data_IF_328217592385
#
_entry.id   IF_328217592385
#
_cell.length_a   1.000
_cell.length_b   1.000
_cell.length_c   1.000
_cell.angle_alpha   90.00
_cell.angle_beta   90.00
_cell.angle_gamma   90.00
#
_symmetry.space_group_name_H-M   'P 1'
#
loop_
_entity.id
_entity.type
_entity.pdbx_description
1 polymer ?
#
# COMPACT_ATOMS: atom_id res chain seq x y z
N UNK A 1 4.54 -21.47 4.85
CA UNK A 1 4.57 -20.38 5.68
C UNK A 1 5.89 -19.77 5.71
N UNK A 2 5.73 -18.27 5.20
CA UNK A 2 6.95 -17.56 4.86
C UNK A 2 7.52 -16.83 5.77
N UNK A 3 8.28 -17.30 6.10
CA UNK A 3 8.89 -16.24 7.38
C UNK A 3 9.30 -14.75 6.85
N UNK A 4 9.25 -14.05 7.54
CA UNK A 4 9.35 -12.99 7.71
C UNK A 4 11.03 -13.38 7.00
N UNK A 5 11.46 -11.73 6.31
CA UNK A 5 12.56 -12.11 6.55
C UNK A 5 13.42 -11.69 7.33
N UNK A 6 13.80 -12.37 7.91
CA UNK A 6 14.91 -12.94 9.78
C UNK A 6 16.41 -11.84 8.99
N UNK A 7 16.14 -10.85 8.53
CA UNK A 7 17.56 -9.60 8.06
C UNK A 7 16.58 -9.16 8.51
N UNK A 8 16.00 -8.03 9.81
CA UNK A 8 16.39 -6.87 10.11
C UNK A 8 17.53 -7.26 11.70
N UNK A 9 18.48 -6.43 11.20
CA UNK A 9 19.83 -6.65 12.34
C UNK A 9 19.52 -6.03 13.29
N UNK A 10 19.23 -7.97 14.06
CA UNK A 10 18.96 -7.60 15.75
C UNK A 10 20.29 -7.21 16.59
N UNK A 11 21.29 -7.12 15.76
CA UNK A 11 22.01 -6.95 17.07
C UNK A 11 22.57 -5.52 17.69
N UNK A 12 21.66 -4.61 17.17
CA UNK A 12 21.39 -3.61 17.90
C UNK A 12 20.65 -3.52 19.30
N UNK A 13 21.56 -4.25 20.49
CA UNK A 13 20.63 -4.64 21.58
C UNK A 13 19.37 -3.52 21.99
N UNK A 14 18.82 -3.89 22.74
CA UNK A 14 17.14 -3.43 22.79
C UNK A 14 17.26 -1.89 23.51
N UNK A 15 16.45 -0.83 22.32
CA UNK A 15 16.24 0.23 22.73
C UNK A 15 15.90 0.63 24.26
N UNK A 16 16.57 1.40 24.52
CA UNK A 16 16.57 1.89 26.07
C UNK A 16 15.30 2.71 25.97
N UNK A 17 14.32 2.71 26.68
CA UNK A 17 12.98 3.41 26.90
C UNK A 17 13.54 4.67 26.88
N UNK A 18 13.42 5.94 26.39
CA UNK A 18 13.54 7.43 25.92
C UNK A 18 12.88 8.29 27.42
N UNK A 19 13.44 8.88 27.71
CA UNK A 19 13.44 9.84 29.06
C UNK A 19 13.80 11.08 28.67
N UNK A 20 14.02 11.83 27.35
CA UNK A 20 13.88 13.45 27.25
C UNK A 20 13.78 13.03 25.84
N UNK A 21 13.78 14.76 25.21
CA UNK A 21 14.09 14.50 23.59
C UNK A 21 15.61 14.24 22.48
N UNK A 22 16.59 14.02 23.54
CA UNK A 22 17.81 13.60 22.88
C UNK A 22 17.81 11.93 23.03
N UNK A 23 17.22 11.46 23.54
CA UNK A 23 16.90 10.11 23.66
C UNK A 23 15.62 9.42 22.60
N UNK A 24 14.96 10.15 21.99
CA UNK A 24 14.10 10.23 20.91
C UNK A 24 14.57 9.58 19.37
N UNK A 25 14.47 8.20 18.73
CA UNK A 25 15.01 8.19 17.63
C UNK A 25 13.57 6.92 17.61
N UNK A 26 12.53 7.32 16.75
CA UNK A 26 11.45 6.79 16.35
C UNK A 26 12.03 6.07 15.08
N UNK A 27 13.01 5.97 14.87
CA UNK A 27 13.47 5.30 13.18
C UNK A 27 14.47 4.27 14.10
N UNK A 28 14.73 3.93 14.92
CA UNK A 28 15.64 3.08 15.46
C UNK A 28 15.57 2.06 15.66
N UNK A 29 16.15 0.62 15.75
CA UNK A 29 16.53 -0.56 16.30
C UNK A 29 15.54 -0.50 17.41
N UNK A 30 14.36 -0.82 17.50
CA UNK A 30 13.26 -1.47 18.78
C UNK A 30 12.68 0.02 19.33
N UNK A 31 12.37 0.72 18.64
CA UNK A 31 11.80 2.20 18.41
C UNK A 31 9.54 1.62 18.60
N UNK A 32 9.56 0.80 18.23
CA UNK A 32 8.35 0.10 18.29
C UNK A 32 7.80 -0.38 19.78
N UNK A 33 8.79 0.01 20.33
CA UNK A 33 8.37 -0.85 21.78
C UNK A 33 8.35 0.13 23.18
N UNK A 34 8.62 1.34 22.23
CA UNK A 34 8.66 2.61 22.99
C UNK A 34 7.88 3.47 22.60
N UNK A 35 7.17 3.63 21.36
CA UNK A 35 6.23 4.56 20.49
C UNK A 35 5.44 5.65 21.55
N UNK A 36 5.06 4.62 22.30
CA UNK A 36 4.10 6.15 23.05
C UNK A 36 5.36 6.99 24.58
N UNK A 37 6.05 6.28 25.20
CA UNK A 37 6.47 7.24 25.49
C UNK A 37 7.49 8.50 24.67
N UNK A 38 7.81 7.54 23.41
CA UNK A 38 8.78 8.88 23.02
C UNK A 38 7.58 10.00 21.92
N UNK A 39 6.07 9.41 21.99
CA UNK A 39 5.41 10.70 21.65
C UNK A 39 4.67 11.03 22.61
N UNK A 40 4.87 11.27 24.18
CA UNK A 40 4.60 12.04 25.33
C UNK A 40 5.70 13.21 25.51
N UNK A 41 6.50 12.34 24.89
CA UNK A 41 8.13 13.32 24.89
C UNK A 41 8.21 14.48 24.04
N UNK A 42 7.69 13.98 22.90
CA UNK A 42 7.39 14.62 21.48
C UNK A 42 6.11 15.80 21.25
N UNK A 43 5.08 15.25 21.98
CA UNK A 43 3.89 16.38 22.62
C UNK A 43 4.60 17.32 23.31
N UNK A 44 5.04 17.10 24.26
CA UNK A 44 5.08 18.10 25.32
C UNK A 44 6.67 18.87 24.77
N UNK A 45 7.65 18.49 24.16
CA UNK A 45 9.09 19.38 23.89
C UNK A 45 9.19 19.43 22.82
N UNK A 46 8.84 18.73 21.56
CA UNK A 46 9.03 18.87 20.55
C UNK A 46 7.62 18.42 19.23
N UNK A 47 6.55 19.10 19.25
CA UNK A 47 5.15 18.19 18.33
C UNK A 47 5.74 19.20 17.03
N UNK A 48 6.37 19.40 16.50
CA UNK A 48 7.13 19.66 15.27
C UNK A 48 8.59 18.87 15.06
N UNK A 49 8.75 18.11 15.17
CA UNK A 49 10.17 17.57 15.51
C UNK A 49 10.96 17.54 14.27
N UNK A 50 12.08 18.29 14.28
CA UNK A 50 12.23 18.82 12.74
C UNK A 50 13.81 17.67 12.57
N UNK A 51 14.21 17.37 11.57
CA UNK A 51 15.24 16.22 11.28
C UNK A 51 16.46 16.15 10.04
N UNK A 52 17.57 17.11 10.65
CA UNK A 52 18.11 17.85 9.79
C UNK A 52 18.75 17.07 8.80
N UNK A 53 18.76 16.82 7.45
CA UNK A 53 18.90 15.77 6.34
C UNK A 53 18.46 14.61 6.36
N UNK A 54 17.79 14.26 6.83
CA UNK A 54 16.15 13.57 7.25
C UNK A 54 15.46 13.45 5.63
N UNK A 55 15.13 14.26 5.17
CA UNK A 55 14.64 14.73 3.90
C UNK A 55 15.06 13.36 2.62
N UNK A 56 13.68 13.01 2.08
CA UNK A 56 13.66 12.18 0.56
C UNK A 56 14.88 12.81 -0.31
N UNK A 57 15.01 13.98 -0.25
CA UNK A 57 16.23 14.28 -1.09
C UNK A 57 17.26 15.01 -0.32
N UNK A 58 18.52 14.71 -1.03
CA UNK A 58 19.35 15.21 -0.40
C UNK A 58 19.67 16.36 -0.09
N UNK A 59 20.19 17.47 1.38
CA UNK A 59 20.04 18.42 1.38
C UNK A 59 18.74 19.11 1.55
N UNK A 60 17.68 18.45 1.96
CA UNK A 60 16.18 18.40 2.79
C UNK A 60 16.52 17.60 3.85
N UNK A 61 14.94 18.58 4.55
CA UNK A 61 15.10 17.64 6.31
C UNK A 61 13.74 17.52 6.51
N UNK A 62 13.41 16.12 7.21
CA UNK A 62 12.15 15.70 7.36
C UNK A 62 11.28 16.31 8.64
N UNK A 63 10.50 16.53 8.69
CA UNK A 63 9.52 16.96 9.70
C UNK A 63 8.46 15.56 10.06
N UNK A 64 8.60 15.70 11.73
CA UNK A 64 7.47 14.96 12.44
C UNK A 64 6.75 15.28 13.33
N UNK A 65 5.22 15.34 12.35
CA UNK A 65 3.82 15.99 12.84
C UNK A 65 3.54 14.49 14.07
N UNK A 66 2.91 15.42 15.38
CA UNK A 66 2.52 14.66 16.22
C UNK A 66 1.23 14.86 17.22
N UNK A 67 0.67 16.14 16.86
CA UNK A 67 -0.32 16.74 17.39
C UNK A 67 -1.45 16.68 16.44
N UNK A 68 -2.48 16.51 16.75
CA UNK A 68 -3.86 16.22 15.60
C UNK A 68 -4.52 17.36 15.01
N UNK A 69 -3.91 18.80 15.53
CA UNK A 69 -4.30 19.49 14.79
C UNK A 69 -3.14 20.51 13.70
N UNK A 70 -1.80 20.20 13.80
CA UNK A 70 -0.96 20.37 12.97
C UNK A 70 -0.88 19.14 11.67
N UNK A 71 -1.24 17.87 11.92
CA UNK A 71 -1.54 16.87 11.23
C UNK A 71 -2.55 17.05 10.47
N UNK A 72 -3.63 18.22 10.88
CA UNK A 72 -4.81 17.90 10.14
C UNK A 72 -5.01 18.92 9.10
N UNK A 73 -4.36 20.10 9.45
CA UNK A 73 -3.53 21.49 8.65
C UNK A 73 -2.64 21.08 7.62
N UNK A 74 -1.95 19.89 7.99
CA UNK A 74 -1.35 19.75 6.84
C UNK A 74 -2.12 18.53 5.92
N UNK A 75 -2.88 17.81 6.19
CA UNK A 75 -3.82 17.11 5.44
C UNK A 75 -4.73 17.52 4.66
N UNK A 76 -5.43 18.58 5.07
CA UNK A 76 -6.36 20.12 4.86
C UNK A 76 -5.76 20.60 3.39
N UNK A 77 -4.17 21.05 3.19
CA UNK A 77 -3.97 21.77 2.62
C UNK A 77 -2.66 21.36 1.89
N UNK A 78 -3.35 20.39 0.47
CA UNK A 78 -3.01 19.41 -0.51
C UNK A 78 -2.20 20.46 -1.58
N UNK A 79 -2.55 22.15 -1.76
CA UNK A 79 -1.87 23.03 -2.63
C UNK A 79 -0.23 23.09 -1.77
N UNK A 80 -0.31 23.13 -0.42
CA UNK A 80 1.26 23.37 -0.11
C UNK A 80 2.02 21.91 0.35
N UNK A 81 0.90 20.65 0.56
CA UNK A 81 1.58 19.94 0.97
C UNK A 81 1.08 18.75 0.22
N UNK A 82 2.08 18.33 -0.93
CA UNK A 82 1.82 17.54 -1.57
C UNK A 82 2.56 15.91 -1.67
N UNK A 83 1.69 14.95 -2.36
CA UNK A 83 2.08 13.47 -1.28
C UNK A 83 2.67 13.12 -2.64
N UNK A 84 4.19 12.68 -2.32
CA UNK A 84 5.34 12.25 -2.67
C UNK A 84 4.72 11.24 -4.08
N UNK A 85 5.01 11.54 -5.42
CA UNK A 85 4.33 11.00 -6.48
C UNK A 85 3.45 11.65 -7.09
N UNK A 86 2.48 12.41 -6.27
CA UNK A 86 1.49 12.68 -7.07
C UNK A 86 2.30 14.09 -7.92
N UNK A 87 3.20 14.43 -7.29
CA UNK A 87 3.72 16.05 -8.26
C UNK A 87 3.93 15.64 -9.66
N UNK A 88 4.81 14.45 -9.43
CA UNK A 88 5.39 13.51 -10.63
C UNK A 88 4.25 13.41 -11.65
N UNK A 89 3.54 12.57 -11.30
CA UNK A 89 1.98 11.94 -12.08
C UNK A 89 1.14 13.28 -12.39
N UNK A 90 1.01 14.30 -12.00
CA UNK A 90 0.74 15.58 -12.45
C UNK A 90 1.87 16.17 -13.43
N UNK A 91 2.68 16.31 -13.38
CA UNK A 91 4.28 16.73 -14.54
C UNK A 91 4.16 15.82 -15.54
N UNK A 92 4.06 14.25 -15.47
CA UNK A 92 4.26 13.52 -16.53
C UNK A 92 2.87 13.66 -17.66
N UNK A 93 1.49 13.69 -16.85
CA UNK A 93 -0.10 14.02 -17.15
C UNK A 93 0.28 15.32 -18.28
N UNK A 94 1.26 16.30 -17.47
CA UNK A 94 1.30 17.72 -17.99
C UNK A 94 1.76 17.40 -19.63
N UNK A 95 2.78 16.89 -19.68
CA UNK A 95 3.81 16.35 -20.63
C UNK A 95 2.99 15.61 -21.79
N UNK A 96 1.26 15.09 -21.61
CA UNK A 96 1.34 14.36 -22.47
C UNK A 96 1.65 13.11 -22.63
N UNK A 97 2.40 12.68 -21.12
CA UNK A 97 3.06 11.32 -21.03
C UNK A 97 1.77 9.95 -20.85
N UNK A 98 1.90 9.06 -21.81
CA UNK A 98 0.80 8.00 -21.82
C UNK A 98 1.39 7.31 -20.80
N UNK A 99 -0.06 6.61 -20.73
CA UNK A 99 0.29 4.80 -19.25
C UNK A 99 1.52 4.34 -19.40
N UNK A 100 1.86 3.81 -21.10
CA UNK A 100 2.72 2.86 -21.22
C UNK A 100 3.71 3.09 -21.32
N UNK A 101 4.25 4.87 -21.11
CA UNK A 101 5.33 5.53 -21.04
C UNK A 101 5.66 5.73 -19.68
N UNK A 102 4.75 5.54 -19.22
CA UNK A 102 4.79 6.15 -17.44
C UNK A 102 5.22 4.58 -16.87
N UNK A 103 4.46 3.38 -17.17
CA UNK A 103 5.31 2.30 -17.10
C UNK A 103 6.39 1.62 -17.34
N UNK A 104 7.26 2.33 -18.83
CA UNK A 104 8.44 1.94 -18.68
C UNK A 104 9.31 3.13 -18.11
N UNK A 105 8.97 3.72 -17.81
CA UNK A 105 10.20 4.73 -16.92
C UNK A 105 10.06 4.35 -15.57
N UNK A 106 8.90 4.15 -14.96
CA UNK A 106 8.65 3.58 -13.41
C UNK A 106 8.91 2.75 -13.34
N UNK A 107 8.69 1.42 -13.89
CA UNK A 107 8.55 0.01 -14.14
C UNK A 107 7.59 -0.31 -12.59
N UNK A 108 6.03 0.56 -12.81
CA UNK A 108 5.58 0.55 -11.65
C UNK A 108 3.78 0.46 -12.12
N UNK A 109 3.24 -0.50 -11.96
CA UNK A 109 1.69 -0.75 -12.72
C UNK A 109 1.05 0.84 -12.08
N UNK A 110 0.92 0.86 -10.46
CA UNK A 110 0.15 1.49 -9.93
C UNK A 110 0.66 3.16 -10.19
N UNK A 111 1.70 3.34 -10.42
CA UNK A 111 2.46 4.95 -10.76
C UNK A 111 2.12 5.38 -12.50
N UNK A 112 1.75 3.92 -12.84
CA UNK A 112 1.74 4.47 -14.15
C UNK A 112 0.42 4.56 -15.05
N UNK A 113 -0.66 4.10 -13.98
CA UNK A 113 -2.04 3.93 -14.12
C UNK A 113 -2.37 5.52 -13.72
N UNK A 114 -2.23 6.09 -12.78
CA UNK A 114 -2.15 7.52 -11.42
C UNK A 114 -2.11 8.32 -13.31
N UNK A 115 -1.21 8.39 -14.48
CA UNK A 115 -1.06 9.51 -15.32
C UNK A 115 -2.44 9.29 -16.02
N UNK A 116 -3.13 8.78 -16.20
CA UNK A 116 -3.93 8.58 -16.46
C UNK A 116 -5.41 8.88 -15.64
N UNK A 117 -5.43 7.99 -14.57
CA UNK A 117 -6.69 7.72 -13.64
C UNK A 117 -7.00 9.20 -12.97
N UNK A 118 -5.19 9.14 -12.48
CA UNK A 118 -5.43 10.19 -11.01
C UNK A 118 -4.68 11.75 -11.13
N UNK A 119 -4.39 11.72 -12.19
CA UNK A 119 -3.52 13.08 -12.25
C UNK A 119 -3.51 14.39 -11.59
N UNK A 120 -4.33 14.69 -11.19
CA UNK A 120 -5.25 15.58 -10.62
C UNK A 120 -6.15 15.08 -9.55
N UNK A 121 -6.34 15.94 -8.45
CA UNK A 121 -7.07 15.99 -7.17
C UNK A 121 -8.98 15.73 -7.78
N UNK A 122 -8.98 16.59 -8.73
CA UNK A 122 -10.69 15.97 -9.26
C UNK A 122 -10.82 14.68 -9.75
N UNK A 123 -9.57 14.36 -10.74
CA UNK A 123 -9.36 12.88 -11.52
C UNK A 123 -9.89 11.79 -10.55
N UNK A 124 -9.00 12.07 -8.80
CA UNK A 124 -8.84 11.39 -8.11
C UNK A 124 -10.30 10.75 -7.32
N UNK A 125 -11.32 12.21 -7.21
CA UNK A 125 -12.41 11.63 -7.13
C UNK A 125 -13.67 10.75 -7.61
N UNK A 126 -13.31 11.37 -8.66
CA UNK A 126 -14.37 10.94 -10.62
C UNK A 126 -13.50 9.52 -9.83
N UNK A 127 -12.13 8.55 -10.25
CA UNK A 127 -11.53 7.40 -10.19
C UNK A 127 -12.29 6.75 -9.09
N UNK A 128 -12.11 7.33 -7.72
CA UNK A 128 -13.03 6.80 -6.44
C UNK A 128 -14.18 6.56 -6.85
N UNK A 129 -15.37 7.41 -7.33
CA UNK A 129 -16.59 7.37 -7.37
C UNK A 129 -16.99 6.26 -8.25
N UNK A 130 -16.71 6.42 -9.70
CA UNK A 130 -16.83 5.35 -10.29
C UNK A 130 -16.33 3.89 -10.79
N UNK A 131 -14.94 4.12 -9.97
CA UNK A 131 -14.31 3.02 -10.28
C UNK A 131 -13.99 1.60 -9.04
N UNK A 132 -13.73 2.66 -8.15
CA UNK A 132 -13.20 2.02 -6.78
C UNK A 132 -14.66 1.89 -5.77
N UNK A 133 -14.96 2.91 -5.26
CA UNK A 133 -15.84 2.98 -4.37
C UNK A 133 -17.36 1.90 -4.53
N UNK A 134 -17.72 1.30 -5.62
CA UNK A 134 -18.97 0.80 -6.25
C UNK A 134 -18.84 -0.75 -5.48
N UNK A 135 -17.40 -1.39 -5.19
CA UNK A 135 -16.69 -2.43 -4.45
C UNK A 135 -16.52 -2.40 -3.36
N UNK A 136 -15.41 -1.59 -2.85
CA UNK A 136 -15.02 -1.39 -1.76
C UNK A 136 -14.78 0.04 -0.88
N UNK A 137 -15.93 1.03 -1.30
CA UNK A 137 -16.27 2.34 -0.80
C UNK A 137 -17.52 2.36 0.20
N UNK A 138 -18.31 2.80 -0.23
CA UNK A 138 -19.81 2.99 -0.81
C UNK A 138 -20.81 2.15 -0.77
N UNK A 139 -20.16 0.75 -1.83
CA UNK A 139 -20.36 -0.59 -2.30
C UNK A 139 -20.06 -1.94 -1.35
N UNK A 140 -19.33 -1.56 -0.71
CA UNK A 140 -18.97 -2.53 0.57
C UNK A 140 -19.68 -3.36 1.22
N UNK A 141 -20.56 -2.75 1.60
CA UNK A 141 -21.66 -3.41 2.11
C UNK A 141 -22.56 -4.54 1.68
N UNK A 142 -22.48 -4.53 0.31
CA UNK A 142 -22.86 -6.07 -0.38
C UNK A 142 -21.83 -7.13 -0.22
N UNK A 143 -20.65 -7.12 0.34
CA UNK A 143 -19.91 -7.80 0.30
C UNK A 143 -20.41 -9.04 1.98
N UNK A 144 -20.94 -7.84 2.96
CA UNK A 144 -21.48 -8.45 3.94
C UNK A 144 -21.57 -10.06 4.05
N UNK A 145 -22.16 -10.73 3.28
CA UNK A 145 -22.55 -12.35 3.35
C UNK A 145 -21.23 -12.79 3.10
N UNK A 146 -20.39 -12.56 2.27
CA UNK A 146 -19.45 -13.00 1.78
C UNK A 146 -18.59 -13.22 3.01
N UNK A 147 -18.11 -12.04 3.65
CA UNK A 147 -16.82 -11.46 4.91
C UNK A 147 -17.63 -12.24 5.99
N UNK A 148 -18.36 -12.35 6.27
CA UNK A 148 -19.13 -13.19 7.38
C UNK A 148 -19.01 -14.49 7.32
N UNK A 149 -19.32 -15.21 6.02
CA UNK A 149 -18.72 -16.84 5.78
C UNK A 149 -17.01 -16.85 5.81
N UNK A 150 -16.34 -16.06 5.18
CA UNK A 150 -14.93 -16.15 5.25
C UNK A 150 -14.69 -15.95 6.44
N UNK A 151 -15.30 -15.16 7.37
CA UNK A 151 -15.08 -15.04 8.61
C UNK A 151 -15.23 -16.63 9.94
N UNK A 152 -16.22 -17.20 9.73
CA UNK A 152 -16.77 -18.50 9.73
C UNK A 152 -15.95 -19.49 9.27
N UNK A 153 -15.89 -19.40 8.37
CA UNK A 153 -14.55 -20.34 7.44
C UNK A 153 -13.60 -20.62 8.41
N UNK A 154 -13.00 -19.54 8.72
CA UNK A 154 -11.59 -19.51 9.24
C UNK A 154 -11.63 -19.85 10.99
N UNK A 155 -13.15 -19.38 11.24
CA UNK A 155 -13.05 -19.66 13.08
C UNK A 155 -13.21 -21.11 12.63
N UNK A 156 -14.07 -21.89 12.61
CA UNK A 156 -14.71 -23.46 12.54
C UNK A 156 -12.68 -23.91 12.22
N UNK A 157 -11.68 -23.41 11.98
CA UNK A 157 -10.51 -24.40 11.72
C UNK A 157 -10.00 -24.57 13.06
N UNK A 158 -10.34 -23.67 13.61
CA UNK A 158 -9.62 -23.78 15.15
C UNK A 158 -10.33 -23.23 16.26
N UNK A 159 -11.73 -23.30 16.29
CA UNK A 159 -12.57 -22.76 18.09
C UNK A 159 -12.32 -23.77 18.60
N UNK A 160 -12.15 -24.94 18.84
CA UNK A 160 -11.93 -26.02 19.28
C UNK A 160 -10.57 -26.27 19.92
N UNK A 161 -9.61 -25.83 19.92
CA UNK A 161 -8.26 -25.74 19.86
C UNK A 161 -7.79 -25.24 21.57
N UNK A 162 -8.92 -24.26 21.62
CA UNK A 162 -8.58 -23.37 23.34
C UNK A 162 -7.92 -22.36 23.07
N UNK A 163 -6.66 -21.79 22.59
CA UNK A 163 -5.86 -21.17 22.60
C UNK A 163 -5.51 -21.24 20.57
N UNK A 164 -5.40 -19.58 19.96
CA UNK A 164 -5.18 -19.94 19.02
C UNK A 164 -3.91 -18.42 18.71
N UNK A 165 -2.82 -18.87 17.71
CA UNK A 165 -2.16 -17.88 17.28
C UNK A 165 -2.76 -16.74 16.32
N UNK A 166 -3.84 -15.91 16.40
CA UNK A 166 -4.26 -14.93 15.94
C UNK A 166 -4.17 -14.42 14.97
N UNK A 167 -2.74 -13.63 14.54
CA UNK A 167 -2.56 -12.87 13.57
C UNK A 167 -2.57 -14.04 12.77
N UNK A 168 -1.71 -15.18 12.43
CA UNK A 168 -1.70 -16.33 11.09
C UNK A 168 -2.90 -16.95 10.74
N UNK A 169 -3.53 -16.83 11.88
CA UNK A 169 -4.83 -18.39 11.96
C UNK A 169 -6.23 -17.29 11.47
N UNK A 170 -6.15 -16.20 11.87
CA UNK A 170 -7.32 -15.02 11.28
C UNK A 170 -7.09 -13.92 11.10
N UNK A 171 -6.30 -13.08 11.56
CA UNK A 171 -6.17 -11.52 11.07
C UNK A 171 -5.51 -11.21 9.47
N UNK A 172 -4.85 -12.17 9.41
CA UNK A 172 -3.58 -12.18 8.59
C UNK A 172 -4.66 -12.84 7.12
N UNK A 173 -5.19 -14.33 7.16
CA UNK A 173 -6.32 -14.99 6.24
C UNK A 173 -7.19 -13.84 5.43
N UNK A 174 -8.50 -13.38 7.06
CA UNK A 174 -9.39 -12.77 6.42
C UNK A 174 -9.57 -11.94 5.28
N UNK A 175 -8.48 -10.67 5.70
CA UNK A 175 -8.28 -9.85 4.10
C UNK A 175 -7.99 -10.41 3.25
N UNK A 176 -6.57 -11.07 3.62
CA UNK A 176 -6.15 -11.91 1.93
C UNK A 176 -7.58 -13.07 1.10
N UNK A 177 -8.28 -13.97 1.97
CA UNK A 177 -9.65 -14.35 1.02
C UNK A 177 -10.86 -13.52 0.53
N UNK A 178 -11.03 -12.33 1.69
CA UNK A 178 -12.25 -11.50 0.86
C UNK A 178 -11.59 -10.52 -0.31
N UNK A 179 -10.02 -10.16 -0.30
CA UNK A 179 -9.82 -9.32 -1.09
C UNK A 179 -9.23 -10.52 -2.56
N UNK A 180 -9.13 -11.70 -2.20
CA UNK A 180 -9.08 -12.74 -3.28
C UNK A 180 -10.20 -12.61 -4.01
N UNK A 181 -11.20 -12.84 -3.07
CA UNK A 181 -12.90 -12.80 -3.75
C UNK A 181 -13.45 -11.65 -4.44
N UNK A 182 -12.85 -10.45 -4.31
CA UNK A 182 -13.67 -8.86 -4.55
C UNK A 182 -13.05 -9.07 -5.57
N UNK A 183 -11.57 -9.45 -5.80
CA UNK A 183 -10.66 -9.32 -7.85
C UNK A 183 -10.90 -10.46 -8.12
N UNK A 184 -11.31 -11.69 -7.95
CA UNK A 184 -11.92 -12.86 -8.26
C UNK A 184 -10.31 -13.69 -8.34
N UNK A 185 -9.27 -13.70 -7.56
CA UNK A 185 -8.15 -14.46 -7.65
C UNK A 185 -8.36 -15.76 -7.18
N UNK A 186 -7.59 -16.63 -7.57
CA UNK A 186 -7.74 -18.41 -6.97
C UNK A 186 -7.08 -18.40 -5.61
N UNK A 187 -7.87 -18.74 -4.64
CA UNK A 187 -7.32 -19.32 -3.26
C UNK A 187 -5.86 -19.57 -3.48
N UNK A 188 -5.89 -20.58 -4.42
CA UNK A 188 -4.52 -21.08 -4.11
C UNK A 188 -3.14 -20.25 -4.93
N UNK A 189 -3.76 -18.98 -5.25
CA UNK A 189 -2.47 -18.24 -4.99
C UNK A 189 -2.13 -16.96 -3.85
N UNK A 190 -3.45 -17.13 -3.38
CA UNK A 190 -3.15 -16.04 -1.95
C UNK A 190 -1.70 -16.42 -1.16
N UNK A 191 -1.22 -17.39 -0.69
CA UNK A 191 0.38 -17.46 -0.24
C UNK A 191 1.07 -17.28 -1.30
N UNK A 192 1.21 -16.64 -2.61
CA UNK A 192 2.31 -16.05 -3.74
C UNK A 192 1.57 -14.38 -3.72
N UNK A 193 0.72 -14.28 -3.82
CA UNK A 193 0.20 -12.75 -3.48
C UNK A 193 0.05 -11.74 -2.31
N UNK A 194 0.36 -12.68 -1.04
CA UNK A 194 0.63 -12.20 0.03
C UNK A 194 2.78 -12.15 0.07
N UNK A 195 3.43 -13.14 -0.60
CA UNK A 195 4.74 -13.15 -1.10
C UNK A 195 5.13 -11.59 -1.45
N UNK A 196 4.33 -11.21 -2.64
CA UNK A 196 4.64 -10.72 -3.49
C UNK A 196 4.25 -9.12 -2.81
N UNK A 197 3.00 -9.18 -2.03
CA UNK A 197 2.85 -7.80 -1.61
C UNK A 197 3.74 -7.54 -0.52
N UNK A 198 4.10 -8.46 0.43
CA UNK A 198 5.45 -8.23 1.35
C UNK A 198 6.69 -7.74 0.47
N UNK A 199 7.33 -8.20 -0.68
CA UNK A 199 8.61 -7.29 -1.58
C UNK A 199 7.93 -5.90 -1.61
N UNK A 200 6.45 -5.81 -1.92
CA UNK A 200 6.53 -4.31 -2.48
C UNK A 200 6.37 -3.00 -1.41
N UNK A 201 5.76 -3.84 0.04
CA UNK A 201 5.77 -3.14 1.61
C UNK A 201 6.88 -2.99 2.02
N UNK A 202 8.11 -3.87 2.14
CA UNK A 202 9.42 -3.89 2.86
C UNK A 202 10.26 -2.56 1.97
N UNK A 203 10.44 -2.46 0.82
CA UNK A 203 11.36 -1.36 0.34
C UNK A 203 10.54 0.27 0.58
N UNK A 204 9.73 -0.01 0.79
CA UNK A 204 9.21 1.25 1.17
C UNK A 204 8.89 1.74 2.73
N UNK A 205 9.16 0.55 3.39
CA UNK A 205 9.24 0.96 5.02
C UNK A 205 10.84 0.72 5.43
N UNK A 206 11.63 0.13 4.33
CA UNK A 206 13.29 0.00 4.94
C UNK A 206 13.67 0.54 4.10
N UNK A 207 13.61 1.04 2.52
CA UNK A 207 14.85 1.24 1.54
C UNK A 207 14.35 2.65 1.46
N UNK A 208 13.73 3.69 2.21
CA UNK A 208 13.64 4.83 1.84
C UNK A 208 14.00 6.04 2.89
N UNK A 209 14.32 7.12 3.01
CA UNK A 209 14.55 8.00 4.05
C UNK A 209 15.35 7.49 4.85
N UNK A 210 15.66 7.64 6.41
CA UNK A 210 15.96 7.40 7.10
C UNK A 210 16.60 6.11 7.59
N UNK A 211 16.30 4.99 7.11
CA UNK A 211 16.16 3.84 7.05
C UNK A 211 16.78 2.96 6.03
N UNK A 212 18.21 3.09 5.13
CA UNK A 212 19.05 2.60 4.36
C UNK A 212 19.31 1.43 4.89
N UNK A 213 18.00 0.30 5.20
CA UNK A 213 18.64 -1.26 5.84
C UNK A 213 18.28 -2.66 4.78
N UNK A 214 18.67 -1.96 3.12
CA UNK A 214 17.88 -2.76 2.12
C UNK A 214 19.37 -2.69 1.20
N UNK A 215 19.77 -3.81 1.37
CA UNK A 215 21.40 -3.85 0.69
C UNK A 215 21.18 -4.54 -0.87
N UNK A 216 21.75 -3.74 -1.93
CA UNK A 216 21.54 -3.65 -3.25
C UNK A 216 21.07 -5.58 -3.67
N UNK A 217 21.69 -6.29 -3.42
CA UNK A 217 21.30 -7.73 -3.58
C UNK A 217 19.92 -7.83 -3.54
N UNK A 218 19.50 -7.60 -1.96
CA UNK A 218 17.81 -7.56 -1.43
C UNK A 218 16.83 -6.87 -2.51
N UNK A 219 17.46 -5.38 -2.56
CA UNK A 219 16.81 -4.64 -3.57
C UNK A 219 16.28 -5.45 -4.97
N UNK A 220 17.46 -5.62 -5.68
CA UNK A 220 17.40 -6.46 -6.97
C UNK A 220 16.57 -7.85 -6.91
N UNK A 221 16.49 -8.33 -5.85
CA UNK A 221 15.27 -9.72 -5.47
C UNK A 221 13.93 -9.19 -5.27
N UNK A 222 13.97 -8.12 -5.14
CA UNK A 222 12.22 -7.72 -4.56
C UNK A 222 11.87 -7.20 -5.60
N UNK A 223 13.26 -6.46 -6.63
CA UNK A 223 12.56 -5.79 -7.95
C UNK A 223 12.09 -6.94 -8.51
N UNK A 224 13.17 -8.50 -9.10
CA UNK A 224 12.30 -9.45 -9.37
C UNK A 224 11.10 -9.91 -8.96
N UNK A 225 10.48 -9.59 -7.93
CA UNK A 225 9.42 -10.24 -7.29
C UNK A 225 8.14 -9.05 -8.02
N UNK A 226 8.53 -8.09 -7.26
CA UNK A 226 8.09 -7.12 -8.40
C UNK A 226 7.26 -6.78 -9.28
N UNK A 227 8.02 -7.55 -10.74
CA UNK A 227 7.31 -7.52 -11.93
C UNK A 227 7.26 -8.81 -12.36
N UNK A 228 7.76 -10.26 -11.47
CA UNK A 228 6.38 -11.47 -11.68
C UNK A 228 5.10 -11.04 -11.09
N UNK A 229 4.65 -10.07 -9.78
CA UNK A 229 3.74 -10.01 -9.65
C UNK A 229 2.43 -8.78 -10.44
N UNK A 230 3.47 -7.88 -11.07
CA UNK A 230 2.66 -7.25 -12.02
C UNK A 230 2.63 -7.90 -13.54
N UNK A 231 3.53 -8.78 -13.62
CA UNK A 231 3.01 -9.87 -14.81
C UNK A 231 1.74 -10.74 -14.65
N UNK A 232 1.87 -11.16 -13.74
CA UNK A 232 0.56 -11.92 -12.45
C UNK A 232 -1.16 -11.04 -13.21
N UNK A 233 -0.78 -9.97 -12.15
CA UNK A 233 -1.96 -9.35 -12.48
C UNK A 233 -2.31 -8.87 -13.90
N UNK A 234 -1.48 -8.54 -14.58
CA UNK A 234 -1.81 -8.27 -16.36
C UNK A 234 -2.46 -9.10 -16.75
N UNK A 235 -1.75 -10.33 -16.83
CA UNK A 235 -2.30 -11.86 -17.21
C UNK A 235 -3.96 -12.00 -16.72
N UNK A 236 -4.01 -11.74 -15.46
CA UNK A 236 -5.30 -12.04 -14.37
C UNK A 236 -6.45 -11.02 -15.39
N UNK A 237 -5.92 -9.76 -15.64
CA UNK A 237 -7.23 -8.72 -16.22
C UNK A 237 -7.09 -9.42 -17.61
N UNK A 238 -6.35 -10.01 -18.26
CA UNK A 238 -6.40 -10.27 -19.85
C UNK A 238 -7.64 -11.56 -19.52
N UNK A 239 -7.31 -12.63 -18.79
CA UNK A 239 -8.03 -13.82 -18.58
C UNK A 239 -9.60 -13.32 -18.15
N UNK A 240 -10.01 -12.36 -17.38
CA UNK A 240 -10.83 -11.70 -17.00
C UNK A 240 -11.82 -10.73 -18.15
N UNK A 241 -11.07 -10.01 -19.15
CA UNK A 241 -11.33 -9.58 -20.32
C UNK A 241 -12.21 -10.91 -20.78
N UNK A 242 -11.45 -12.02 -21.14
CA UNK A 242 -11.67 -13.06 -22.10
C UNK A 242 -12.76 -13.91 -21.20
N UNK A 243 -13.14 -13.75 -20.26
CA UNK A 243 -14.15 -14.68 -19.61
C UNK A 243 -14.44 -13.90 -17.98
N UNK A 244 -15.41 -13.00 -18.16
CA UNK A 244 -15.89 -12.43 -17.37
C UNK A 244 -16.49 -12.98 -15.84
N UNK A 245 -16.50 -13.16 -14.95
CA UNK A 245 -16.90 -13.33 -13.38
C UNK A 245 -18.17 -12.28 -12.81
N UNK A 246 -18.23 -12.39 -11.63
CA UNK A 246 -19.24 -11.49 -11.05
C UNK A 246 -17.62 -10.95 -9.93
N UNK A 247 -16.92 -10.26 -10.25
CA UNK A 247 -15.88 -9.46 -9.67
C UNK A 247 -14.96 -8.22 -10.19
N UNK A 248 -14.59 -7.42 -8.98
CA UNK A 248 -14.49 -6.45 -9.37
C UNK A 248 -13.56 -6.21 -10.65
N UNK A 249 -12.55 -6.95 -11.35
CA UNK A 249 -11.79 -7.04 -12.48
C UNK A 249 -12.42 -7.16 -13.59
N UNK A 250 -13.50 -8.40 -13.34
CA UNK A 250 -14.47 -8.26 -14.79
C UNK A 250 -15.08 -6.91 -14.67
N UNK A 251 -15.92 -6.40 -13.54
CA UNK A 251 -16.21 -4.75 -13.79
C UNK A 251 -15.81 -3.84 -14.53
N UNK A 252 -14.33 -3.93 -13.73
CA UNK A 252 -13.35 -2.68 -14.70
C UNK A 252 -12.90 -2.97 -16.31
N UNK A 253 -12.95 -4.44 -16.28
CA UNK A 253 -12.88 -4.47 -17.84
C UNK A 253 -13.84 -4.03 -18.54
N UNK A 254 -15.10 -4.23 -18.24
CA UNK A 254 -16.07 -3.24 -18.76
C UNK A 254 -17.16 -2.33 -18.85
N UNK A 255 -16.53 -1.07 -17.65
CA UNK A 255 -17.30 -0.14 -17.18
C UNK A 255 -16.19 0.78 -18.00
N UNK A 256 -17.24 1.61 -18.68
CA UNK A 256 -17.20 2.82 -19.56
C UNK A 256 -16.65 3.60 -18.47
N UNK A 257 -15.84 4.31 -18.77
CA UNK A 257 -15.22 5.23 -17.43
C UNK A 257 -15.68 7.09 -18.00
N UNK A 258 -16.98 7.57 -17.21
CA UNK A 258 -16.64 9.04 -17.79
C UNK A 258 -16.12 10.00 -17.99
N UNK A 259 -15.08 10.03 -16.99
CA UNK A 259 -13.99 11.23 -16.93
C UNK A 259 -12.60 10.95 -18.30
N UNK A 260 -13.18 9.70 -18.58
CA UNK A 260 -11.79 9.54 -19.98
C UNK A 260 -12.57 9.33 -21.16
N UNK A 261 -14.18 9.51 -21.34
CA UNK A 261 -14.99 8.90 -22.29
C UNK A 261 -14.75 7.96 -23.31
N UNK A 262 -14.26 6.78 -22.20
CA UNK A 262 -13.68 5.22 -23.13
C UNK A 262 -13.80 4.07 -22.13
N UNK A 263 -13.34 2.74 -22.24
CA UNK A 263 -13.42 1.33 -21.79
C UNK A 263 -12.06 2.00 -20.94
N UNK A 264 -11.11 1.39 -19.52
CA UNK A 264 -10.36 1.42 -19.49
C UNK A 264 -8.78 0.04 -19.69
N UNK A 265 -8.13 0.51 -20.05
CA UNK A 265 -6.73 -0.11 -20.63
C UNK A 265 -6.37 -1.61 -19.80
N UNK A 266 -6.05 -2.45 -20.53
CA UNK A 266 -5.22 -3.48 -19.35
C UNK A 266 -4.47 -3.32 -18.42
N UNK A 267 -3.50 -1.67 -18.61
CA UNK A 267 -2.58 -1.11 -17.91
C UNK A 267 -3.09 0.03 -16.80
N UNK A 268 -4.28 -0.01 -17.34
CA UNK A 268 -5.18 0.89 -16.08
C UNK A 268 -5.30 0.19 -15.05
N UNK A 269 -6.25 -1.04 -15.36
CA UNK A 269 -7.34 -1.85 -14.76
C UNK A 269 -5.83 -2.58 -13.97
N UNK A 270 -4.68 -2.97 -14.61
CA UNK A 270 -4.08 -3.69 -13.72
C UNK A 270 -2.73 -3.02 -12.76
N UNK A 271 -3.09 -1.24 -13.09
CA UNK A 271 -2.53 -0.66 -11.61
C UNK A 271 -3.60 -0.45 -10.34
N UNK A 272 -5.01 -0.15 -11.13
CA UNK A 272 -5.94 -0.30 -9.99
C UNK A 272 -5.67 -1.67 -8.96
N UNK A 273 -5.42 -2.45 -9.72
CA UNK A 273 -5.40 -3.98 -9.17
C UNK A 273 -4.61 -3.86 -8.02
N UNK A 274 -3.39 -3.87 -8.74
CA UNK A 274 -1.79 -3.42 -7.96
C UNK A 274 -2.02 -2.77 -6.42
N UNK A 275 -2.93 -1.77 -6.69
CA UNK A 275 -2.60 -0.24 -5.62
C UNK A 275 -3.81 -1.53 -4.72
N UNK A 276 -4.59 -1.95 -4.81
CA UNK A 276 -5.65 -2.26 -4.56
C UNK A 276 -5.03 -3.47 -3.20
N UNK A 277 -4.49 -4.43 -3.36
CA UNK A 277 -3.39 -5.51 -2.96
C UNK A 277 -2.53 -5.08 -2.00
N UNK A 278 -1.97 -3.72 -2.75
CA UNK A 278 -0.97 -3.29 -1.10
C UNK A 278 -1.62 -2.37 -0.27
N UNK A 279 -3.36 -2.34 -0.51
CA UNK A 279 -4.22 -1.26 0.47
C UNK A 279 -4.97 -2.38 1.55
N UNK A 280 -5.04 -3.92 1.05
CA UNK A 280 -5.38 -5.19 1.53
C UNK A 280 -4.94 -5.67 3.04
#
# INVERSE_FOLDING_TARGET
MGAYPKHVNHDLGPMKCPVDLVSVDLFGAGAQEHWYEMYEILHRDAPVLRIPGGGLKPDTDAFVLTKHADIAAVVKDPERFIVMGQRRVGEWADTGMTVERAYEVSRNLMTASMVSLRPTQEMYIKHRKELTDPWVGTGAPRHRQMIAKVANDLLDEWIDDGAVEFISRFARPLPQRVFATILGFPFDDIPRLAEWGNAIVVPFVHGTGLKHEISPEQAKDMFARLEGFQDYIYEHVRAKRRDPQDDMVSFLCDVHYEALDRKLTDLEIAGIVHAMIIGA
#
